data_IF_083129555389
#
_entry.id   IF_083129555389
#
_cell.length_a   1.000
_cell.length_b   1.000
_cell.length_c   1.000
_cell.angle_alpha   90.00
_cell.angle_beta   90.00
_cell.angle_gamma   90.00
#
_symmetry.space_group_name_H-M   'P 1'
#
loop_
_entity.id
_entity.type
_entity.pdbx_description
1 polymer ?
#
# COMPACT_ATOMS: atom_id res chain seq x y z
N UNK A 1 6.41 -15.15 13.98
CA UNK A 1 5.89 -13.80 13.41
C UNK A 1 5.47 -13.45 11.99
N UNK A 2 5.03 -13.92 11.04
CA UNK A 2 5.27 -13.25 9.96
C UNK A 2 3.66 -12.36 9.50
N UNK A 3 3.48 -11.31 8.65
CA UNK A 3 2.97 -10.49 8.74
C UNK A 3 1.18 -11.27 8.09
N UNK A 4 1.47 -12.62 8.02
CA UNK A 4 0.72 -13.75 7.94
C UNK A 4 -0.46 -13.98 9.39
N UNK A 5 0.90 -14.10 9.93
CA UNK A 5 0.56 -14.27 11.28
C UNK A 5 -0.45 -13.13 11.91
N UNK A 6 0.54 -11.98 12.02
CA UNK A 6 0.29 -10.45 12.60
C UNK A 6 -1.41 -10.77 12.00
N UNK A 7 -2.01 -10.26 10.82
CA UNK A 7 -2.94 -10.22 10.14
C UNK A 7 -3.71 -11.22 10.87
N UNK A 8 -3.26 -12.88 10.84
CA UNK A 8 -4.31 -13.64 11.47
C UNK A 8 -4.73 -13.37 13.11
N UNK A 9 -3.80 -12.65 13.63
CA UNK A 9 -3.90 -12.78 14.93
C UNK A 9 -5.42 -11.04 15.41
N UNK A 10 -4.86 -10.65 14.41
CA UNK A 10 -6.39 -8.91 14.51
C UNK A 10 -7.48 -9.76 13.87
N UNK A 11 -7.49 -10.51 12.75
CA UNK A 11 -8.79 -10.92 12.16
C UNK A 11 -9.24 -12.07 13.13
N UNK A 12 -9.04 -12.56 14.30
CA UNK A 12 -10.04 -13.72 15.15
C UNK A 12 -10.77 -13.04 15.66
N UNK A 13 -11.16 -11.21 15.76
CA UNK A 13 -11.99 -10.62 16.07
C UNK A 13 -13.23 -10.42 15.25
N UNK A 14 -12.79 -10.69 14.11
CA UNK A 14 -13.59 -10.32 12.80
C UNK A 14 -13.75 -11.93 12.36
N UNK A 15 -14.87 -12.68 13.02
CA UNK A 15 -14.99 -14.16 12.69
C UNK A 15 -15.98 -13.97 11.37
N UNK A 16 -15.64 -15.39 10.76
CA UNK A 16 -16.10 -15.44 9.22
C UNK A 16 -15.35 -14.97 7.93
N UNK A 17 -14.52 -13.85 8.31
CA UNK A 17 -13.98 -13.03 7.32
C UNK A 17 -12.82 -13.23 6.94
N UNK A 18 -11.86 -13.22 6.19
CA UNK A 18 -10.70 -13.15 5.86
C UNK A 18 -10.06 -12.36 4.52
N UNK A 19 -8.91 -12.55 4.40
CA UNK A 19 -8.07 -11.26 3.86
C UNK A 19 -7.13 -12.32 2.71
N UNK A 20 -6.86 -11.67 1.75
CA UNK A 20 -5.73 -11.85 0.77
C UNK A 20 -4.18 -11.33 0.54
N UNK A 21 -3.11 -12.22 1.19
CA UNK A 21 -2.16 -11.84 1.08
C UNK A 21 -1.24 -11.60 -0.37
N UNK A 22 -0.69 -10.66 -0.56
CA UNK A 22 -0.76 -10.20 -2.10
C UNK A 22 0.97 -9.76 -2.44
N UNK A 23 1.74 -9.45 -0.85
CA UNK A 23 3.18 -8.71 -0.87
C UNK A 23 4.22 -9.24 -0.02
N UNK A 24 3.24 -9.71 0.45
CA UNK A 24 5.20 -10.25 2.00
C UNK A 24 4.43 -11.74 2.78
N UNK A 25 3.76 -13.08 1.63
CA UNK A 25 3.43 -14.00 1.66
C UNK A 25 5.02 -14.76 2.51
N UNK A 26 4.43 -15.36 4.13
CA UNK A 26 5.48 -16.19 4.42
C UNK A 26 6.45 -15.20 5.53
N UNK A 27 6.23 -13.57 4.98
CA UNK A 27 7.81 -12.72 5.43
C UNK A 27 7.60 -13.00 6.52
N UNK A 28 8.81 -13.31 7.41
CA UNK A 28 8.88 -12.94 9.08
C UNK A 28 9.00 -11.12 9.21
N UNK A 29 8.57 -10.57 10.08
CA UNK A 29 8.79 -9.57 11.23
C UNK A 29 9.48 -9.51 10.97
N UNK A 30 10.84 -8.76 11.15
CA UNK A 30 12.11 -8.62 11.73
C UNK A 30 12.40 -7.39 12.86
N UNK A 31 10.97 -7.23 13.08
CA UNK A 31 11.12 -6.22 14.69
C UNK A 31 10.05 -5.83 14.72
N UNK A 32 10.16 -5.36 16.26
CA UNK A 32 8.76 -5.18 16.88
C UNK A 32 7.64 -4.24 16.58
N UNK A 33 6.79 -4.45 16.24
CA UNK A 33 5.29 -3.51 15.55
C UNK A 33 4.50 -3.44 17.03
N UNK A 34 4.13 -1.85 16.84
CA UNK A 34 3.07 -1.74 18.18
C UNK A 34 1.64 -1.10 17.38
N UNK A 35 0.44 -1.05 17.64
CA UNK A 35 -0.53 -0.64 17.44
C UNK A 35 -0.85 0.10 18.65
N UNK A 36 -0.50 1.40 18.13
CA UNK A 36 -1.03 2.58 19.68
C UNK A 36 -1.50 3.52 18.91
N UNK A 37 -3.01 3.81 20.30
CA UNK A 37 -4.05 4.58 19.34
C UNK A 37 -4.69 4.25 18.17
N UNK A 38 -4.62 3.86 17.92
CA UNK A 38 -4.78 3.54 16.38
C UNK A 38 -5.62 2.43 15.48
N UNK A 39 -6.87 2.37 15.12
CA UNK A 39 -7.42 1.13 14.68
C UNK A 39 -6.86 0.08 14.44
N UNK A 40 -7.52 -1.27 13.81
CA UNK A 40 -6.57 -2.45 13.53
C UNK A 40 -6.28 -1.74 11.85
N UNK A 41 -8.00 -1.17 10.93
CA UNK A 41 -7.68 -0.41 9.86
C UNK A 41 -5.99 0.30 9.29
N UNK A 42 -5.91 1.34 10.45
CA UNK A 42 -4.95 2.36 10.10
C UNK A 42 -3.71 1.58 10.81
N UNK A 43 -3.56 0.39 11.40
CA UNK A 43 -2.73 -0.38 11.77
C UNK A 43 -2.03 -1.01 10.84
N UNK A 44 -2.98 -1.44 9.84
CA UNK A 44 -2.53 -2.76 8.50
C UNK A 44 -2.26 -1.28 7.37
N UNK A 45 -2.65 -0.57 7.39
CA UNK A 45 -2.62 0.51 6.49
C UNK A 45 -1.07 1.08 6.79
N UNK A 46 -1.01 1.44 7.74
CA UNK A 46 0.58 1.38 8.40
C UNK A 46 1.79 0.57 8.10
N UNK A 47 1.48 -0.56 8.36
CA UNK A 47 2.24 -1.77 8.12
C UNK A 47 2.29 -1.95 6.70
N UNK A 48 1.47 -2.19 6.08
CA UNK A 48 1.39 -2.50 4.31
C UNK A 48 2.63 -0.95 3.43
N UNK A 49 2.67 0.05 4.08
CA UNK A 49 3.10 0.84 3.64
C UNK A 49 4.25 1.26 3.92
N UNK A 50 5.11 0.41 5.14
CA UNK A 50 6.58 0.11 5.67
C UNK A 50 6.77 -0.98 4.49
N UNK A 51 5.92 -1.55 3.37
CA UNK A 51 6.73 -2.54 2.28
C UNK A 51 6.06 -1.64 1.43
N UNK A 52 5.99 -0.52 1.01
CA UNK A 52 5.70 0.43 0.08
C UNK A 52 4.58 -0.26 -0.77
N UNK A 53 4.04 -0.80 -0.22
CA UNK A 53 2.47 -0.78 -0.63
C UNK A 53 1.32 -0.62 -0.26
N UNK A 54 0.00 -0.74 -0.47
CA UNK A 54 -1.70 -0.57 0.21
C UNK A 54 -2.15 -1.53 0.68
N UNK A 55 -2.99 -1.01 1.45
CA UNK A 55 -4.40 -2.10 1.75
C UNK A 55 -5.71 -1.30 1.00
N UNK A 56 -5.86 -2.47 0.57
CA UNK A 56 -7.06 -2.29 -0.69
C UNK A 56 -8.44 -3.02 0.34
N UNK A 57 -9.76 -2.05 0.02
CA UNK A 57 -10.55 -3.57 0.55
C UNK A 57 -11.29 -4.30 -0.66
N UNK A 58 -11.80 -5.48 -0.15
CA UNK A 58 -12.56 -6.20 -1.46
C UNK A 58 -13.92 -5.56 -1.27
N UNK A 59 -14.36 -5.02 -2.67
CA UNK A 59 -16.42 -5.06 -3.12
C UNK A 59 -16.90 -5.68 -3.58
N UNK A 60 -15.87 -6.61 -3.72
CA UNK A 60 -16.35 -7.94 -4.62
C UNK A 60 -17.17 -9.18 -3.80
N UNK A 61 -15.39 -9.71 -3.22
CA UNK A 61 -15.91 -11.14 -2.41
C UNK A 61 -16.52 -10.22 -0.87
N UNK A 62 -17.47 -10.72 -0.79
CA UNK A 62 -18.11 -10.87 0.71
C UNK A 62 -17.67 -11.04 1.85
N UNK A 63 -16.69 -12.46 1.82
CA UNK A 63 -15.78 -12.85 3.29
C UNK A 63 -14.18 -12.27 3.11
N UNK A 64 -13.95 -11.88 1.76
CA UNK A 64 -12.51 -11.01 2.19
C UNK A 64 -12.65 -9.74 2.60
N UNK A 65 -12.00 -9.29 3.60
CA UNK A 65 -12.26 -8.04 4.40
C UNK A 65 -11.29 -7.12 2.83
N UNK A 66 -10.20 -7.31 2.69
CA UNK A 66 -9.35 -6.69 2.33
C UNK A 66 -7.81 -7.48 1.47
N UNK A 67 -7.37 -6.82 0.45
CA UNK A 67 -5.90 -6.97 0.06
C UNK A 67 -5.26 -6.93 0.74
N UNK A 68 -4.08 -7.48 1.63
CA UNK A 68 -2.68 -7.49 1.63
C UNK A 68 -2.03 -7.16 0.80
N UNK A 69 -1.66 -5.49 0.51
CA UNK A 69 -0.91 -5.59 -0.83
C UNK A 69 -1.60 -5.17 -2.33
N UNK A 70 -1.45 -5.80 -3.35
CA UNK A 70 -2.26 -5.51 -4.87
C UNK A 70 -2.51 -6.91 -5.41
N UNK A 71 -3.61 -7.11 -5.52
CA UNK A 71 -4.08 -8.38 -6.21
C UNK A 71 -4.88 -8.47 -7.27
N UNK A 72 -4.52 -7.44 -8.37
CA UNK A 72 -4.91 -7.22 -9.73
C UNK A 72 -4.39 -8.24 -10.39
N UNK A 73 -4.64 -8.61 -11.41
CA UNK A 73 -4.20 -9.80 -12.70
C UNK A 73 -4.46 -9.22 -13.64
N UNK A 74 -5.29 -7.93 -13.75
CA UNK A 74 -5.81 -7.67 -15.02
C UNK A 74 -4.86 -6.71 -15.72
N UNK A 75 -4.98 -6.84 -17.45
CA UNK A 75 -3.85 -5.86 -17.89
C UNK A 75 -4.71 -5.64 -18.93
N UNK A 76 -4.41 -3.83 -19.29
CA UNK A 76 -4.68 -3.47 -20.34
C UNK A 76 -3.37 -2.72 -21.55
N UNK A 77 -3.88 -2.60 -22.76
CA UNK A 77 -3.15 -1.59 -23.76
C UNK A 77 -3.66 -0.32 -24.18
N UNK A 78 -2.92 0.50 -23.63
CA UNK A 78 -3.18 1.76 -24.12
C UNK A 78 -2.86 1.88 -25.57
N UNK A 79 -3.32 2.57 -26.43
CA UNK A 79 -2.64 2.98 -27.74
C UNK A 79 -1.58 3.93 -27.65
N UNK A 80 -0.44 3.74 -28.60
CA UNK A 80 0.95 4.63 -28.24
C UNK A 80 0.19 6.28 -28.69
N UNK A 81 -0.54 6.31 -29.43
CA UNK A 81 -1.59 7.77 -29.67
C UNK A 81 -1.68 8.19 -28.59
N UNK A 82 -2.26 7.71 -27.61
CA UNK A 82 -3.07 8.20 -26.58
C UNK A 82 -2.16 9.68 -25.60
N UNK A 83 -3.36 10.50 -25.26
CA UNK A 83 -2.61 11.41 -24.43
C UNK A 83 -1.91 11.32 -23.26
N UNK A 84 -1.14 11.76 -22.86
CA UNK A 84 -0.68 11.77 -21.12
C UNK A 84 0.16 12.68 -20.79
N UNK A 85 0.54 13.35 -18.97
CA UNK A 85 0.96 13.76 -18.63
C UNK A 85 1.93 12.92 -18.09
N UNK A 86 3.48 13.45 -18.24
CA UNK A 86 4.87 12.52 -17.78
C UNK A 86 5.10 13.45 -16.11
N UNK A 87 4.91 13.39 -15.28
CA UNK A 87 4.81 13.73 -14.05
C UNK A 87 5.92 13.47 -12.91
N UNK A 88 6.59 13.97 -11.75
CA UNK A 88 7.05 13.47 -11.44
C UNK A 88 6.98 14.09 -9.85
N UNK A 89 6.81 13.31 -8.73
CA UNK A 89 6.67 14.29 -6.79
C UNK A 89 8.07 14.14 -6.31
N UNK A 90 8.36 15.52 -6.71
CA UNK A 90 9.74 15.82 -6.15
C UNK A 90 9.36 16.13 -4.53
N UNK A 91 8.07 16.62 -4.35
CA UNK A 91 7.65 16.62 -2.95
C UNK A 91 7.58 15.64 -1.81
N UNK A 92 6.95 14.20 -2.55
CA UNK A 92 7.36 12.76 -1.80
C UNK A 92 8.48 12.53 -1.80
N UNK A 93 9.50 12.46 -2.63
CA UNK A 93 10.72 11.85 -3.16
C UNK A 93 11.58 12.88 -1.99
N UNK A 94 11.36 13.95 -1.34
CA UNK A 94 12.24 14.65 -0.39
C UNK A 94 11.59 14.61 0.96
N UNK A 95 9.96 14.02 1.21
CA UNK A 95 10.21 13.74 2.32
C UNK A 95 9.91 12.54 2.86
N UNK A 96 10.37 11.51 1.92
CA UNK A 96 10.69 10.30 1.88
C UNK A 96 12.13 9.71 2.42
N UNK A 97 12.69 10.65 2.42
CA UNK A 97 14.60 10.69 2.57
C UNK A 97 15.46 10.87 1.03
N UNK A 98 14.93 11.27 0.37
CA UNK A 98 15.13 11.54 -1.23
C UNK A 98 16.19 10.19 -1.82
N UNK A 99 17.49 10.67 -2.09
CA UNK A 99 18.40 9.25 -2.53
C UNK A 99 18.58 8.51 -1.50
N UNK A 100 18.19 8.28 -0.18
CA UNK A 100 18.51 7.32 0.72
C UNK A 100 17.11 6.50 0.94
N UNK A 101 15.96 7.18 -0.07
CA UNK A 101 14.89 6.07 0.80
C UNK A 101 14.10 5.32 -0.38
N UNK A 102 15.24 5.08 -2.00
CA UNK A 102 14.64 5.22 -3.12
C UNK A 102 15.47 5.70 -4.15
N UNK A 103 15.31 5.22 -5.30
CA UNK A 103 15.63 6.00 -6.55
C UNK A 103 14.57 6.92 -7.12
N UNK A 104 14.69 7.93 -7.72
CA UNK A 104 14.03 8.92 -8.34
C UNK A 104 13.23 8.68 -9.42
N UNK A 105 13.21 7.44 -10.01
CA UNK A 105 12.22 6.95 -10.77
C UNK A 105 11.27 6.24 -10.14
N UNK A 106 11.33 5.87 -8.78
CA UNK A 106 10.35 5.55 -8.52
C UNK A 106 9.16 6.58 -7.73
N UNK A 107 9.30 7.57 -8.01
CA UNK A 107 8.14 9.26 -7.57
C UNK A 107 7.67 9.46 -9.30
N UNK A 108 8.03 8.58 -10.52
CA UNK A 108 7.55 9.16 -11.54
C UNK A 108 6.48 8.22 -11.85
N UNK A 109 5.06 9.44 -12.35
CA UNK A 109 3.57 8.69 -12.91
C UNK A 109 3.40 9.76 -13.99
N UNK A 110 2.42 8.60 -14.95
CA UNK A 110 2.38 8.97 -15.92
C UNK A 110 0.68 9.16 -15.50
N UNK A 111 -0.08 10.52 -15.74
CA UNK A 111 -1.36 11.08 -15.98
C UNK A 111 -2.43 10.55 -16.81
N UNK A 112 -3.59 9.86 -17.02
CA UNK A 112 -4.03 10.02 -18.42
C UNK A 112 -5.78 9.90 -17.97
N UNK A 113 -6.40 10.61 -19.00
CA UNK A 113 -7.92 10.74 -19.08
C UNK A 113 -8.44 9.87 -20.09
N UNK A 114 -9.31 9.35 -19.54
CA UNK A 114 -10.19 7.85 -20.07
C UNK A 114 -11.99 7.77 -19.37
N UNK A 115 -12.65 7.10 -20.46
CA UNK A 115 -14.10 6.98 -20.06
C UNK A 115 -13.76 5.64 -19.85
N UNK A 116 -13.12 4.65 -19.92
CA UNK A 116 -12.76 3.34 -20.00
C UNK A 116 -12.36 3.32 -18.31
N UNK A 117 -13.00 2.12 -17.56
CA UNK A 117 -12.79 1.72 -16.30
C UNK A 117 -11.63 0.79 -16.12
N UNK A 118 -10.33 0.95 -15.16
CA UNK A 118 -9.50 0.00 -14.88
C UNK A 118 -9.27 -0.38 -13.42
N UNK A 119 -9.31 -1.19 -13.05
CA UNK A 119 -8.83 -1.40 -11.42
C UNK A 119 -7.81 -0.74 -11.28
N UNK A 120 -7.58 0.00 -9.68
CA UNK A 120 -6.60 -0.08 -9.01
C UNK A 120 -5.20 -1.31 -9.23
N UNK A 121 -4.64 -1.13 -9.39
CA UNK A 121 -3.63 -2.23 -9.74
C UNK A 121 -3.45 -3.05 -11.10
N UNK A 122 -4.23 -2.62 -11.90
CA UNK A 122 -4.01 -3.49 -13.34
C UNK A 122 -3.08 -3.30 -13.71
N UNK A 123 -2.72 -4.07 -14.61
CA UNK A 123 -1.58 -3.79 -15.45
C UNK A 123 -1.65 -2.90 -16.85
N UNK A 124 -0.85 -1.78 -17.08
CA UNK A 124 -1.16 -1.17 -18.22
C UNK A 124 -0.11 -1.42 -19.14
N UNK A 125 0.10 -1.81 -20.57
CA UNK A 125 1.30 -1.66 -21.16
C UNK A 125 0.57 -0.62 -22.28
N UNK A 126 1.87 0.56 -22.26
CA UNK A 126 1.89 1.41 -22.95
C UNK A 126 3.07 1.93 -23.78
N UNK A 127 3.13 2.48 -24.73
CA UNK A 127 4.51 2.69 -24.92
C UNK A 127 5.37 1.73 -25.41
N UNK A 128 5.37 0.00 -25.42
CA UNK A 128 6.14 -0.71 -24.81
C UNK A 128 6.99 -0.89 -23.48
N UNK A 129 5.90 -0.32 -22.87
CA UNK A 129 6.65 -0.10 -21.13
C UNK A 129 4.69 -0.72 -20.14
N UNK A 130 5.29 -1.52 -19.04
CA UNK A 130 4.69 -1.84 -18.23
C UNK A 130 4.36 -0.41 -17.45
N UNK A 131 2.94 0.13 -16.99
CA UNK A 131 2.84 0.26 -15.66
C UNK A 131 1.33 -0.51 -14.96
N UNK A 132 1.46 0.28 -14.06
CA UNK A 132 0.11 -0.05 -13.67
C UNK A 132 -0.68 1.03 -13.09
N UNK A 133 -1.75 0.65 -12.64
CA UNK A 133 -2.70 2.13 -12.11
C UNK A 133 -2.92 1.65 -10.31
N UNK A 134 -2.30 3.04 -10.23
CA UNK A 134 -1.50 3.50 -9.01
C UNK A 134 -2.99 3.94 -8.07
N UNK A 135 -3.67 5.20 -8.79
CA UNK A 135 -4.67 5.94 -7.95
C UNK A 135 -6.04 6.20 -8.81
N UNK A 136 -7.12 6.67 -9.10
CA UNK A 136 -7.65 7.28 -10.30
C UNK A 136 -8.76 8.35 -9.27
N UNK A 137 -9.00 9.35 -10.09
CA UNK A 137 -10.47 9.99 -9.60
C UNK A 137 -11.28 10.31 -10.88
N UNK A 138 -12.54 9.85 -10.47
CA UNK A 138 -13.60 10.07 -10.92
C UNK A 138 -14.75 11.19 -11.05
N UNK A 139 -15.01 11.84 -12.71
CA UNK A 139 -16.23 13.38 -12.26
C UNK A 139 -16.66 12.97 -13.08
N UNK A 140 -18.13 13.28 -12.90
CA UNK A 140 -19.23 12.84 -13.91
C UNK A 140 -19.31 14.58 -14.93
N UNK A 141 -19.13 14.15 -15.88
CA UNK A 141 -19.73 15.52 -16.92
C UNK A 141 -20.89 14.94 -17.65
N UNK A 142 -22.34 15.36 -16.85
CA UNK A 142 -23.50 14.84 -18.01
C UNK A 142 -23.82 13.61 -17.46
N UNK A 143 -23.94 12.79 -18.79
CA UNK A 143 -24.42 11.47 -19.10
C UNK A 143 -22.91 10.86 -19.49
N UNK A 144 -21.58 10.92 -19.10
CA UNK A 144 -20.41 10.26 -19.14
C UNK A 144 -19.96 10.66 -17.63
N UNK A 145 -18.86 9.33 -17.28
CA UNK A 145 -17.78 9.38 -16.48
C UNK A 145 -16.45 9.34 -17.26
N UNK A 146 -15.64 10.28 -16.57
CA UNK A 146 -13.93 10.52 -16.65
C UNK A 146 -13.58 10.34 -15.88
N UNK A 147 -12.35 9.33 -15.68
CA UNK A 147 -11.40 8.83 -15.18
C UNK A 147 -9.90 9.38 -15.48
N UNK A 148 -9.84 10.19 -14.39
CA UNK A 148 -8.32 10.55 -14.32
C UNK A 148 -7.36 9.91 -13.70
N UNK A 149 -6.44 8.62 -14.23
CA UNK A 149 -5.79 8.33 -13.43
C UNK A 149 -4.31 8.13 -13.57
N UNK A 150 -3.67 7.85 -12.63
CA UNK A 150 -2.43 7.91 -12.04
C UNK A 150 -1.93 6.94 -11.90
N UNK A 151 -0.58 6.28 -13.21
CA UNK A 151 -0.08 4.95 -13.49
C UNK A 151 1.55 5.29 -13.33
N UNK A 152 2.06 4.09 -12.62
CA UNK A 152 3.06 4.22 -11.68
C UNK A 152 4.29 3.13 -12.74
N UNK A 153 5.17 2.85 -12.16
CA UNK A 153 5.80 1.95 -12.73
C UNK A 153 5.91 0.38 -11.23
N UNK A 154 6.20 -0.92 -11.43
CA UNK A 154 6.18 -1.96 -10.84
C UNK A 154 6.69 -1.57 -9.53
N UNK A 155 8.22 -0.65 -9.50
CA UNK A 155 8.57 -0.43 -8.31
C UNK A 155 8.07 1.42 -7.80
N UNK A 156 7.29 1.55 -8.71
CA UNK A 156 7.07 2.99 -8.17
C UNK A 156 6.55 3.38 -6.90
N UNK A 157 6.30 4.21 -5.71
CA UNK A 157 5.42 4.85 -5.10
C UNK A 157 4.09 4.01 -4.97
N UNK A 158 4.06 3.51 -4.43
CA UNK A 158 2.08 2.81 -4.58
C UNK A 158 1.71 3.66 -3.45
N UNK A 159 2.25 3.70 -2.03
CA UNK A 159 1.53 4.21 -0.96
C UNK A 159 2.98 5.22 -0.15
N UNK A 160 2.59 6.38 -0.09
CA UNK A 160 3.81 7.05 1.00
C UNK A 160 3.54 6.46 2.35
N UNK A 161 4.75 6.31 3.07
CA UNK A 161 4.88 5.51 4.10
C UNK A 161 3.97 6.45 5.28
N UNK A 162 3.20 5.57 5.69
CA UNK A 162 1.79 6.77 7.12
C UNK A 162 3.17 6.14 8.49
N UNK A 163 2.83 7.51 9.15
CA UNK A 163 2.92 6.96 10.53
C UNK A 163 2.47 7.26 11.59
N UNK A 164 2.24 6.38 12.44
CA UNK A 164 1.61 6.99 13.93
C UNK A 164 2.51 7.97 14.42
N UNK A 165 2.06 9.23 14.35
CA UNK A 165 2.59 10.25 14.78
C UNK A 165 3.04 10.45 16.35
N UNK A 166 1.42 9.73 17.32
CA UNK A 166 0.95 9.35 18.55
C UNK A 166 2.40 8.22 19.32
N UNK A 167 3.38 7.65 18.94
CA UNK A 167 4.51 6.85 18.92
C UNK A 167 4.86 7.78 19.36
N UNK A 168 5.93 8.70 18.07
CA UNK A 168 6.75 9.94 18.55
C UNK A 168 6.24 10.36 19.98
N UNK A 169 7.67 10.25 21.19
CA UNK A 169 7.39 11.11 22.32
C UNK A 169 6.69 10.01 23.07
N UNK A 170 6.18 9.19 23.00
CA UNK A 170 5.24 8.42 24.34
C UNK A 170 6.31 7.63 24.96
N UNK A 171 6.01 7.77 26.01
CA UNK A 171 6.48 6.95 27.32
C UNK A 171 5.58 5.64 27.48
N UNK A 172 5.80 4.42 26.71
CA UNK A 172 5.13 3.25 27.16
C UNK A 172 6.30 2.58 28.46
N UNK A 173 5.61 2.79 29.49
CA UNK A 173 6.26 1.78 30.13
C UNK A 173 6.23 -0.20 29.83
N UNK A 174 7.37 -0.44 30.19
CA UNK A 174 7.42 -1.84 29.88
C UNK A 174 8.38 -2.83 31.21
N UNK A 175 7.69 -3.89 31.58
CA UNK A 175 8.27 -4.36 32.29
C UNK A 175 9.37 -5.86 31.97
N UNK A 176 10.41 -5.57 32.18
CA UNK A 176 10.90 -6.59 32.16
C UNK A 176 10.89 -7.76 32.47
N UNK A 177 10.50 -8.71 31.63
CA UNK A 177 9.68 -10.52 31.83
C UNK A 177 11.01 -11.14 32.44
N UNK A 178 12.07 -11.49 31.43
CA UNK A 178 13.34 -11.89 31.18
C UNK A 178 14.26 -11.76 30.66
N UNK A 179 15.52 -11.56 31.47
CA UNK A 179 16.53 -11.26 31.01
C UNK A 179 17.81 -12.47 30.58
N UNK A 180 17.36 -12.60 29.33
CA UNK A 180 18.28 -13.53 28.18
C UNK A 180 19.91 -13.24 28.10
N UNK A 181 20.97 -13.40 28.20
CA UNK A 181 21.99 -12.52 27.91
C UNK A 181 21.85 -12.14 26.31
N UNK A 182 21.77 -11.53 25.94
CA UNK A 182 21.11 -10.83 24.66
C UNK A 182 19.56 -11.00 24.04
N UNK A 183 19.40 -9.94 23.43
CA UNK A 183 18.91 -8.71 23.67
C UNK A 183 16.88 -9.16 24.52
N UNK A 184 16.67 -8.43 25.08
CA UNK A 184 15.15 -8.66 26.03
C UNK A 184 14.10 -8.49 25.19
N UNK A 185 13.26 -9.28 25.42
CA UNK A 185 11.95 -9.17 24.75
C UNK A 185 10.57 -8.28 25.95
N UNK A 186 10.04 -7.24 25.15
CA UNK A 186 9.03 -7.02 25.81
C UNK A 186 7.87 -6.75 25.73
N UNK A 187 7.21 -6.92 26.04
CA UNK A 187 5.34 -7.37 25.83
C UNK A 187 4.75 -6.15 26.34
N UNK A 188 3.34 -5.25 25.73
CA UNK A 188 2.90 -4.39 25.89
C UNK A 188 1.32 -4.75 26.03
#
# INVERSE_FOLDING_TARGET
>A
MTYDELIGIILKDYSGYSFTQCIAEGQKIGKPLFQYKETDWDFLKRISSELKSELSCDIIETLNMFYFGRPSKTSYKLEDTSDYKACKDLKQYHESGGSEAGHDTDYFYYEIETREKYEVGANISFKNKDFYVNQYKARALSDEVIYKYRLCRKNGVWQTKVTNSLIGGASIEGKVLEVKSSPAELQY
#
